data_IF_171161441226
#
_entry.id   IF_171161441226
#
_cell.length_a   1.000
_cell.length_b   1.000
_cell.length_c   1.000
_cell.angle_alpha   90.00
_cell.angle_beta   90.00
_cell.angle_gamma   90.00
#
_symmetry.space_group_name_H-M   'P 1'
#
loop_
_entity.id
_entity.type
_entity.pdbx_description
1 polymer ?
#
# COMPACT_ATOMS: atom_id res chain seq x y z
N UNK A 1 -26.09 56.53 -41.57
CA UNK A 1 -27.19 56.04 -40.81
C UNK A 1 -27.98 54.70 -41.20
N UNK A 2 -27.17 53.67 -41.72
CA UNK A 2 -27.68 52.41 -42.27
C UNK A 2 -27.38 51.06 -42.12
N UNK A 3 -26.23 50.96 -40.80
CA UNK A 3 -25.43 50.20 -40.58
C UNK A 3 -25.25 50.08 -38.87
N UNK A 4 -26.36 51.44 -38.08
CA UNK A 4 -26.39 51.22 -36.66
C UNK A 4 -28.00 50.15 -36.46
N UNK A 5 -28.81 50.01 -37.29
CA UNK A 5 -30.22 49.08 -37.25
C UNK A 5 -30.01 48.14 -37.13
N UNK A 6 -28.73 47.77 -38.17
CA UNK A 6 -29.04 46.06 -37.86
C UNK A 6 -28.17 45.01 -36.64
N UNK A 7 -27.71 45.90 -36.30
CA UNK A 7 -26.74 45.55 -34.82
C UNK A 7 -28.06 45.24 -33.63
N UNK A 8 -28.73 46.46 -33.48
CA UNK A 8 -29.63 46.66 -32.29
C UNK A 8 -31.25 45.15 -32.72
N UNK A 9 -31.35 45.46 -34.31
CA UNK A 9 -31.60 43.58 -34.33
C UNK A 9 -31.26 42.62 -33.82
N UNK A 10 -30.19 42.73 -34.36
CA UNK A 10 -29.21 41.17 -33.73
C UNK A 10 -29.27 41.11 -32.22
N UNK A 11 -29.41 41.74 -31.79
CA UNK A 11 -29.41 41.56 -30.25
C UNK A 11 -30.63 41.10 -29.66
N UNK A 12 -31.67 41.76 -29.89
CA UNK A 12 -32.98 41.88 -29.90
C UNK A 12 -33.37 40.33 -30.49
N UNK A 13 -33.07 39.98 -31.22
CA UNK A 13 -33.47 38.45 -32.01
C UNK A 13 -32.48 37.74 -31.03
N UNK A 14 -31.45 37.86 -30.28
CA UNK A 14 -30.44 36.96 -29.68
C UNK A 14 -31.07 36.52 -28.28
N UNK A 15 -32.21 37.97 -27.64
CA UNK A 15 -32.09 37.82 -26.43
C UNK A 15 -33.33 37.13 -26.41
N UNK A 16 -34.18 37.21 -27.67
CA UNK A 16 -35.55 36.62 -27.48
C UNK A 16 -35.77 34.94 -27.68
N UNK A 17 -34.46 34.25 -28.44
CA UNK A 17 -33.76 33.21 -28.30
C UNK A 17 -33.71 33.05 -26.85
N UNK A 18 -32.89 33.04 -26.14
CA UNK A 18 -32.25 33.11 -25.04
C UNK A 18 -33.56 33.04 -23.50
N UNK A 19 -34.42 33.73 -23.80
CA UNK A 19 -35.43 33.48 -22.84
C UNK A 19 -36.37 32.36 -23.49
N UNK A 20 -36.56 32.08 -24.26
CA UNK A 20 -37.57 30.78 -25.08
C UNK A 20 -36.92 29.66 -23.96
N UNK A 21 -35.89 29.42 -24.50
CA UNK A 21 -34.98 28.23 -24.28
C UNK A 21 -34.83 27.97 -22.71
N UNK A 22 -34.97 29.02 -21.69
CA UNK A 22 -35.17 28.95 -20.71
C UNK A 22 -36.80 28.35 -20.08
N UNK A 23 -37.81 28.86 -20.50
CA UNK A 23 -39.27 28.77 -20.53
C UNK A 23 -39.80 26.85 -20.73
N UNK A 24 -38.79 26.30 -21.71
CA UNK A 24 -39.19 25.37 -22.67
C UNK A 24 -38.58 24.18 -21.21
N UNK A 25 -38.07 24.80 -20.38
CA UNK A 25 -36.90 23.70 -19.38
C UNK A 25 -37.88 23.73 -17.74
N UNK A 26 -39.42 24.42 -17.92
CA UNK A 26 -39.50 24.47 -16.23
C UNK A 26 -41.02 23.72 -16.64
N UNK A 27 -41.24 22.79 -17.66
CA UNK A 27 -42.50 22.24 -18.59
C UNK A 27 -42.72 20.83 -18.19
N UNK A 28 -41.13 20.50 -17.95
CA UNK A 28 -41.28 18.65 -17.76
C UNK A 28 -40.92 17.96 -16.49
N UNK A 29 -41.81 18.87 -15.33
CA UNK A 29 -42.31 18.29 -14.08
C UNK A 29 -43.06 17.41 -14.19
N UNK A 30 -42.49 16.11 -14.82
CA UNK A 30 -43.86 14.78 -14.42
C UNK A 30 -43.52 14.25 -12.94
N UNK A 31 -44.89 14.18 -12.71
CA UNK A 31 -44.67 13.58 -10.96
C UNK A 31 -43.73 12.35 -10.82
N UNK A 32 -43.05 12.07 -10.01
CA UNK A 32 -42.05 11.25 -9.26
C UNK A 32 -42.69 10.76 -8.85
N UNK A 33 -43.45 9.63 -8.76
CA UNK A 33 -43.69 8.50 -7.36
C UNK A 33 -42.81 8.51 -7.02
N UNK A 34 -42.50 8.45 -5.02
CA UNK A 34 -41.79 8.01 -4.83
C UNK A 34 -41.00 6.66 -4.56
N UNK A 35 -39.82 6.30 -5.67
CA UNK A 35 -39.39 4.86 -5.98
C UNK A 35 -39.24 4.89 -4.25
N UNK A 36 -40.09 3.50 -4.10
CA UNK A 36 -39.93 3.15 -2.41
C UNK A 36 -38.41 2.21 -2.53
N UNK A 37 -37.34 2.77 -1.82
CA UNK A 37 -36.14 2.64 -1.13
C UNK A 37 -35.86 1.40 -0.99
N UNK A 38 -35.09 0.62 -1.81
CA UNK A 38 -35.07 -1.28 -1.28
C UNK A 38 -34.65 -1.09 -0.33
N UNK A 39 -34.68 -2.16 0.38
CA UNK A 39 -34.52 -2.31 2.03
C UNK A 39 -33.14 -2.16 2.22
N UNK A 40 -32.37 -1.09 2.48
CA UNK A 40 -31.30 -1.26 2.99
C UNK A 40 -30.60 -2.45 3.84
N UNK A 41 -30.11 -3.54 2.84
CA UNK A 41 -29.46 -4.47 3.44
C UNK A 41 -28.04 -3.72 3.96
N UNK A 42 -27.25 -4.01 5.09
CA UNK A 42 -26.26 -3.41 5.46
C UNK A 42 -25.44 -4.23 4.80
N UNK A 43 -24.66 -3.38 4.86
CA UNK A 43 -23.33 -3.36 3.71
C UNK A 43 -22.78 -4.75 4.11
N UNK A 44 -22.50 -5.78 3.31
CA UNK A 44 -21.95 -6.67 3.38
C UNK A 44 -20.37 -6.58 3.33
N UNK A 45 -19.96 -6.45 4.57
CA UNK A 45 -17.91 -6.76 4.26
C UNK A 45 -17.55 -7.48 3.20
N UNK A 46 -17.13 -7.05 2.66
CA UNK A 46 -16.04 -8.64 1.75
C UNK A 46 -15.11 -9.26 2.11
N UNK A 47 -15.26 -10.65 1.97
CA UNK A 47 -14.51 -12.00 2.73
C UNK A 47 -12.96 -12.02 2.24
N UNK A 48 -12.20 -11.09 2.93
CA UNK A 48 -10.88 -11.36 2.55
C UNK A 48 -10.27 -12.77 2.93
N UNK A 49 -9.14 -13.27 1.96
CA UNK A 49 -8.39 -14.23 2.14
C UNK A 49 -6.71 -14.12 1.83
N UNK A 50 -6.05 -14.08 2.20
CA UNK A 50 -4.77 -13.61 2.13
C UNK A 50 -3.75 -15.52 1.73
N UNK A 51 -3.41 -15.56 0.52
CA UNK A 51 -2.59 -16.74 0.52
C UNK A 51 -1.28 -15.98 0.61
N UNK A 52 -0.10 -16.63 1.52
CA UNK A 52 1.29 -16.69 1.44
C UNK A 52 2.62 -17.67 2.04
N UNK A 53 3.26 -17.93 1.95
CA UNK A 53 4.40 -18.75 3.20
C UNK A 53 4.13 -18.58 4.56
N UNK A 54 4.13 -19.39 5.29
CA UNK A 54 4.34 -18.93 6.53
C UNK A 54 5.61 -18.25 7.03
N UNK A 55 5.77 -17.01 6.66
CA UNK A 55 6.54 -15.93 6.75
C UNK A 55 5.96 -14.54 6.66
N UNK A 56 7.31 -13.81 7.31
CA UNK A 56 6.41 -12.15 7.26
C UNK A 56 6.59 -11.88 5.62
N UNK A 57 8.10 -12.18 5.00
CA UNK A 57 8.09 -11.28 3.72
C UNK A 57 7.43 -10.63 2.78
N UNK A 58 6.79 -10.78 2.14
CA UNK A 58 6.17 -10.02 1.28
C UNK A 58 4.81 -9.60 1.58
N UNK A 59 3.72 -10.65 2.32
CA UNK A 59 2.48 -10.35 2.62
C UNK A 59 2.58 -9.81 3.89
N UNK A 60 3.36 -9.44 5.04
CA UNK A 60 3.92 -8.35 6.06
C UNK A 60 2.78 -7.57 6.05
N UNK A 61 3.30 -6.36 4.98
CA UNK A 61 2.49 -5.24 4.92
C UNK A 61 0.97 -4.76 4.50
N UNK A 62 0.18 -6.01 3.65
CA UNK A 62 -1.40 -6.60 3.80
C UNK A 62 -1.75 -6.94 4.80
N UNK A 63 -0.78 -7.81 5.93
CA UNK A 63 -0.93 -8.07 7.54
C UNK A 63 -1.19 -6.70 8.44
N UNK A 64 0.00 -6.10 8.48
CA UNK A 64 -0.10 -4.49 8.98
C UNK A 64 -1.43 -3.32 8.40
N UNK A 65 -1.85 -3.55 7.28
CA UNK A 65 -3.05 -3.19 6.82
C UNK A 65 -4.01 -3.76 7.26
N UNK A 66 -4.34 -5.01 7.46
CA UNK A 66 -6.12 -5.66 8.12
C UNK A 66 -5.11 -5.21 9.94
N UNK A 67 -4.46 -5.25 10.37
CA UNK A 67 -4.33 -5.55 11.61
C UNK A 67 -4.59 -3.64 12.02
N UNK A 68 -3.82 -3.10 11.32
CA UNK A 68 -4.09 -1.19 11.78
C UNK A 68 -6.11 -0.53 11.31
N UNK A 69 -6.33 -1.25 10.03
CA UNK A 69 -7.58 -1.03 10.16
C UNK A 69 -8.63 -2.25 10.88
N UNK A 70 -8.26 -2.80 11.40
CA UNK A 70 -9.23 -3.81 12.50
C UNK A 70 -10.28 -4.78 11.21
N UNK A 71 -9.60 -4.83 10.09
CA UNK A 71 -10.06 -5.41 9.30
C UNK A 71 -10.20 -7.00 9.23
N UNK A 72 -11.24 -7.84 9.31
CA UNK A 72 -10.74 -9.36 9.53
C UNK A 72 -11.19 -9.55 8.30
N UNK A 73 -9.85 -10.92 7.85
CA UNK A 73 -9.34 -11.46 7.11
C UNK A 73 -8.85 -12.54 7.31
N UNK A 74 -8.86 -13.97 6.54
CA UNK A 74 -8.11 -15.23 6.44
C UNK A 74 -6.71 -15.06 6.63
N UNK A 75 -5.88 -15.20 6.92
CA UNK A 75 -4.43 -15.13 7.08
C UNK A 75 -3.84 -16.37 6.43
N UNK A 76 -4.29 -17.23 5.60
CA UNK A 76 -3.73 -18.61 4.71
C UNK A 76 -2.49 -18.69 4.23
N UNK A 77 -1.53 -20.11 5.32
CA UNK A 77 -0.30 -19.14 5.60
C UNK A 77 -0.26 -21.17 4.80
N UNK A 78 0.24 -21.20 3.90
CA UNK A 78 0.92 -22.59 3.14
C UNK A 78 2.31 -22.89 3.64
N UNK A 79 2.40 -24.02 3.93
CA UNK A 79 4.14 -25.10 3.58
C UNK A 79 4.33 -25.15 2.16
N UNK A 80 6.12 -25.31 2.08
CA UNK A 80 6.14 -25.47 1.07
C UNK A 80 6.08 -26.76 0.18
N UNK A 81 5.53 -27.31 0.90
CA UNK A 81 5.33 -28.75 0.33
C UNK A 81 3.91 -28.55 -0.56
N UNK A 82 3.21 -27.91 -0.54
CA UNK A 82 1.90 -27.20 -1.02
C UNK A 82 1.86 -26.71 -1.79
N UNK A 83 2.93 -26.01 -2.29
CA UNK A 83 3.26 -24.59 -3.32
C UNK A 83 3.68 -25.38 -4.18
N UNK A 84 3.85 -26.78 -4.96
CA UNK A 84 3.73 -26.87 -6.11
C UNK A 84 1.93 -27.58 -6.68
N UNK A 85 1.05 -27.74 -5.71
CA UNK A 85 0.13 -27.86 -6.14
C UNK A 85 -0.75 -26.08 -6.18
N UNK A 86 -0.04 -25.41 -5.48
CA UNK A 86 -1.00 -24.36 -5.48
C UNK A 86 -0.28 -23.22 -6.89
N UNK A 87 0.65 -23.49 -6.78
CA UNK A 87 1.60 -22.30 -7.98
C UNK A 87 0.52 -22.49 -9.00
N UNK A 88 0.14 -23.60 -9.91
CA UNK A 88 -1.10 -23.85 -11.32
C UNK A 88 -1.95 -23.20 -11.33
N UNK A 89 -2.46 -22.66 -9.99
CA UNK A 89 -4.10 -22.55 -9.55
C UNK A 89 -3.75 -21.25 -10.08
N UNK A 90 -3.11 -19.82 -9.73
CA UNK A 90 -3.14 -18.82 -9.30
C UNK A 90 -2.25 -17.92 -10.46
N UNK A 91 -2.87 -16.78 -10.82
CA UNK A 91 -2.31 -15.85 -12.09
C UNK A 91 -0.54 -15.65 -11.34
N UNK A 92 -0.05 -15.72 -12.53
CA UNK A 92 1.27 -15.18 -12.60
C UNK A 92 2.34 -16.00 -11.28
N UNK A 93 1.76 -17.68 -10.97
CA UNK A 93 2.16 -18.72 -10.27
C UNK A 93 3.32 -17.99 -9.51
N UNK A 94 2.96 -17.19 -8.58
CA UNK A 94 3.45 -16.50 -7.46
C UNK A 94 2.28 -15.80 -6.55
N UNK A 95 3.14 -15.81 -5.15
CA UNK A 95 2.03 -15.27 -3.59
C UNK A 95 2.73 -14.38 -3.11
N UNK A 96 2.43 -13.26 -2.40
CA UNK A 96 1.27 -13.21 -1.80
C UNK A 96 -0.26 -12.83 -2.90
N UNK A 97 -1.14 -13.50 -3.01
CA UNK A 97 -2.68 -13.42 -3.40
C UNK A 97 -3.51 -12.86 -2.32
N UNK A 98 -4.62 -12.15 -2.99
CA UNK A 98 -5.44 -11.97 -1.95
C UNK A 98 -6.56 -11.81 -2.69
N UNK A 99 -7.72 -12.63 -2.09
CA UNK A 99 -9.11 -13.28 -2.70
C UNK A 99 -9.66 -12.11 -1.77
N UNK A 100 -10.63 -11.30 -2.58
CA UNK A 100 -11.78 -10.58 -2.23
C UNK A 100 -12.65 -10.97 -2.81
N UNK A 101 -14.13 -11.50 -1.96
CA UNK A 101 -15.21 -12.08 -2.39
C UNK A 101 -15.32 -13.03 -3.54
N UNK A 102 -13.91 -13.35 -4.27
CA UNK A 102 -13.88 -14.57 -4.92
C UNK A 102 -12.65 -13.94 -6.17
N UNK A 103 -12.62 -12.55 -6.37
CA UNK A 103 -11.45 -11.49 -7.33
C UNK A 103 -10.13 -12.17 -6.68
N UNK A 104 -8.89 -12.66 -7.28
CA UNK A 104 -7.91 -12.70 -7.08
C UNK A 104 -7.21 -11.36 -7.57
N UNK A 105 -6.70 -11.02 -6.48
CA UNK A 105 -5.23 -9.83 -6.71
C UNK A 105 -3.96 -10.37 -6.10
N UNK A 106 -2.84 -9.80 -7.16
CA UNK A 106 -2.14 -10.19 -6.96
C UNK A 106 -1.16 -9.08 -6.92
N UNK A 107 0.36 -9.65 -6.64
CA UNK A 107 1.17 -8.61 -6.27
C UNK A 107 1.36 -7.72 -5.44
N UNK A 108 2.21 -7.96 -3.73
CA UNK A 108 2.20 -7.57 -2.74
C UNK A 108 1.69 -6.03 -2.51
N UNK A 109 3.03 -5.44 -3.80
CA UNK A 109 2.28 -3.67 -3.50
C UNK A 109 1.24 -3.28 -4.28
N UNK A 110 0.46 -3.94 -5.17
CA UNK A 110 -0.56 -3.57 -5.64
C UNK A 110 -2.13 -4.52 -4.63
N UNK A 111 -1.19 -5.04 -3.84
CA UNK A 111 -2.37 -5.82 -2.43
C UNK A 111 -2.78 -4.64 -1.58
N UNK A 112 -0.74 -4.12 -1.21
CA UNK A 112 -1.07 -3.29 0.07
C UNK A 112 -1.94 -1.91 -0.42
N UNK A 113 -1.26 -1.51 -1.63
CA UNK A 113 -1.65 -0.07 -2.04
C UNK A 113 -3.88 -0.10 -2.33
N UNK A 114 -4.04 -1.71 -2.73
CA UNK A 114 -5.67 -1.44 -2.61
C UNK A 114 -6.35 -1.61 -0.77
N UNK A 115 -5.51 -1.85 -0.47
CA UNK A 115 -6.29 -2.49 1.27
C UNK A 115 -5.37 -0.39 1.84
N UNK A 116 -4.70 -0.13 1.64
CA UNK A 116 -4.08 1.65 2.14
C UNK A 116 -4.70 2.54 1.58
N UNK A 117 -6.03 2.22 0.35
CA UNK A 117 -6.95 2.99 0.14
C UNK A 117 -7.79 3.08 0.82
N UNK A 118 -8.48 1.65 0.93
CA UNK A 118 -9.91 1.57 1.69
C UNK A 118 -9.90 1.80 3.08
N UNK A 119 -8.50 1.69 3.73
CA UNK A 119 -8.32 2.09 5.10
C UNK A 119 -7.69 4.00 5.33
N UNK A 120 -7.34 4.78 4.09
CA UNK A 120 -7.30 6.18 4.55
C UNK A 120 -5.64 6.51 4.61
N UNK A 121 -4.82 4.73 4.53
CA UNK A 121 -3.61 4.94 4.79
C UNK A 121 -2.72 5.47 3.21
N UNK A 122 -3.18 5.34 2.31
CA UNK A 122 -2.76 5.88 1.24
C UNK A 122 -1.85 7.48 0.91
N UNK A 123 -2.66 8.31 1.62
CA UNK A 123 -2.33 9.35 1.81
C UNK A 123 -3.80 10.05 1.16
N UNK A 124 -3.50 11.33 2.00
CA UNK A 124 -4.63 11.95 1.61
C UNK A 124 -5.00 13.03 0.57
N UNK A 125 -4.05 13.35 -0.30
CA UNK A 125 -4.27 13.66 -1.68
C UNK A 125 -3.82 12.83 -2.66
N UNK A 126 -3.98 13.28 -3.99
CA UNK A 126 -3.21 12.42 -4.97
C UNK A 126 -1.86 12.46 -4.94
N UNK A 127 -1.30 13.55 -4.84
CA UNK A 127 0.51 14.05 -4.93
C UNK A 127 0.94 12.88 -3.29
N UNK A 128 0.34 12.79 -2.53
CA UNK A 128 0.58 12.29 -1.11
C UNK A 128 1.02 10.78 -1.60
N UNK A 129 0.01 10.33 -1.92
CA UNK A 129 -0.30 9.15 -2.32
C UNK A 129 0.86 8.62 -3.97
N UNK A 130 0.88 9.37 -5.05
CA UNK A 130 1.98 9.32 -5.41
C UNK A 130 3.44 9.13 -4.40
N UNK A 131 3.35 9.95 -3.86
CA UNK A 131 4.54 9.98 -3.07
C UNK A 131 4.91 8.67 -1.78
N UNK A 132 3.79 8.45 -1.06
CA UNK A 132 4.35 7.27 -0.76
C UNK A 132 4.49 5.80 -1.17
N UNK A 133 3.68 5.90 -2.74
CA UNK A 133 3.75 5.16 -3.47
C UNK A 133 5.44 5.13 -4.15
N UNK A 134 6.03 5.84 -4.51
CA UNK A 134 7.35 5.95 -4.70
C UNK A 134 7.99 6.06 -3.72
N UNK A 135 8.21 5.73 -2.65
CA UNK A 135 8.54 5.60 -1.46
C UNK A 135 8.80 4.07 -1.27
N UNK A 136 7.51 3.27 -1.21
CA UNK A 136 7.31 2.11 -1.56
C UNK A 136 8.25 1.54 -2.18
N UNK A 137 8.10 1.80 -3.22
CA UNK A 137 8.74 1.26 -4.81
C UNK A 137 10.30 1.47 -4.58
N UNK A 138 10.90 2.70 -3.92
CA UNK A 138 12.67 2.64 -3.46
C UNK A 138 12.81 1.66 -3.00
N UNK A 139 12.27 1.42 -2.00
CA UNK A 139 12.50 0.26 -0.77
C UNK A 139 12.16 -0.79 -1.42
N UNK A 140 11.27 -1.21 -1.94
CA UNK A 140 10.94 -2.74 -2.79
C UNK A 140 11.92 -2.96 -3.72
N UNK A 141 12.44 -1.65 -4.41
CA UNK A 141 13.12 -2.17 -5.60
C UNK A 141 14.81 -2.44 -4.86
N UNK A 142 15.39 -1.80 -3.70
CA UNK A 142 16.68 -2.70 -2.81
C UNK A 142 16.20 -3.75 -2.27
N UNK A 143 15.28 -4.38 -1.58
CA UNK A 143 14.56 -5.37 -1.24
C UNK A 143 15.08 -6.13 -2.18
N UNK A 144 14.55 -6.35 -3.36
CA UNK A 144 14.64 -6.89 -4.56
C UNK A 144 16.33 -7.34 -4.89
N UNK A 145 17.09 -6.33 -4.68
CA UNK A 145 18.66 -6.98 -4.90
C UNK A 145 19.42 -8.07 -3.90
N UNK A 146 18.18 -8.41 -2.80
CA UNK A 146 18.63 -9.47 -2.20
C UNK A 146 18.68 -10.39 -2.84
N UNK A 147 19.45 -11.81 -2.64
CA UNK A 147 19.13 -12.75 -3.50
C UNK A 147 18.63 -14.40 -2.42
N UNK A 148 17.17 -14.09 -2.50
CA UNK A 148 16.69 -14.11 -1.36
C UNK A 148 16.49 -15.91 -1.65
N UNK A 149 16.21 -16.61 -2.33
CA UNK A 149 16.28 -17.82 -3.19
C UNK A 149 17.81 -18.62 -3.95
N UNK A 150 18.75 -17.74 -3.60
CA UNK A 150 19.89 -18.40 -3.87
C UNK A 150 20.39 -19.47 -2.47
N UNK A 151 20.43 -20.92 -3.41
CA UNK A 151 20.77 -21.92 -2.76
C UNK A 151 22.31 -21.86 -2.17
N UNK A 152 22.89 -21.59 -2.94
CA UNK A 152 24.86 -21.22 -2.40
C UNK A 152 24.34 -20.54 -1.36
N UNK A 153 25.27 -20.50 -0.09
CA UNK A 153 25.24 -20.18 1.20
C UNK A 153 26.09 -19.11 0.91
N UNK A 154 27.32 -19.52 0.44
CA UNK A 154 28.38 -18.49 0.33
C UNK A 154 28.78 -17.52 -0.93
N UNK A 155 27.74 -17.89 -1.58
CA UNK A 155 27.12 -16.33 -2.77
C UNK A 155 26.52 -15.91 -1.96
N UNK A 156 25.74 -16.21 -1.63
CA UNK A 156 24.10 -15.48 -0.97
C UNK A 156 24.56 -14.57 0.46
N UNK A 157 25.75 -15.28 1.23
CA UNK A 157 26.18 -14.15 1.65
C UNK A 157 26.80 -13.61 1.44
N UNK A 158 28.00 -13.59 0.71
CA UNK A 158 28.49 -12.44 0.26
C UNK A 158 27.82 -11.66 -0.52
N UNK A 159 26.98 -11.78 -1.51
CA UNK A 159 25.82 -10.73 -1.94
C UNK A 159 25.25 -9.75 -0.67
N UNK A 160 24.66 -10.18 0.21
CA UNK A 160 24.20 -9.98 1.50
C UNK A 160 25.00 -8.68 1.81
N UNK A 161 26.53 -9.63 2.39
CA UNK A 161 27.08 -7.99 2.57
C UNK A 161 27.71 -7.39 2.24
N UNK A 162 28.04 -7.58 1.01
CA UNK A 162 28.05 -6.66 -0.30
C UNK A 162 26.70 -5.08 -0.09
N UNK A 163 25.61 -5.58 -0.65
CA UNK A 163 24.35 -5.23 -0.36
C UNK A 163 24.18 -4.12 0.71
N UNK A 164 24.64 -4.81 2.18
CA UNK A 164 24.18 -4.65 3.52
C UNK A 164 25.26 -3.29 3.57
N UNK A 165 26.42 -3.24 3.26
CA UNK A 165 27.87 -2.49 3.63
C UNK A 165 27.93 -1.44 2.39
N UNK A 166 27.93 -1.53 1.36
CA UNK A 166 28.05 -0.56 0.05
C UNK A 166 26.92 -0.13 -0.37
N UNK A 167 25.53 -0.54 -0.48
CA UNK A 167 24.63 0.23 -1.37
C UNK A 167 23.78 0.64 0.23
N UNK A 168 23.33 -0.35 0.75
CA UNK A 168 22.23 0.23 1.72
C UNK A 168 22.51 1.52 2.61
N UNK A 169 23.76 2.41 2.78
CA UNK A 169 24.13 3.07 3.23
C UNK A 169 23.78 4.55 2.79
N UNK A 170 23.67 4.28 1.06
CA UNK A 170 22.81 5.26 0.20
C UNK A 170 21.34 5.35 0.12
N UNK A 171 20.93 4.23 0.10
CA UNK A 171 19.24 4.20 0.40
C UNK A 171 19.07 5.13 2.12
N UNK A 172 19.59 4.65 3.13
CA UNK A 172 19.23 4.86 4.64
C UNK A 172 19.93 6.38 4.76
N UNK A 173 20.49 7.14 4.03
CA UNK A 173 20.77 8.82 3.56
C UNK A 173 19.63 9.19 2.77
N UNK A 174 19.14 8.50 1.89
CA UNK A 174 18.23 9.23 0.64
C UNK A 174 16.86 9.53 2.08
N UNK A 175 16.33 8.36 2.28
CA UNK A 175 15.46 8.03 3.19
C UNK A 175 15.53 9.08 4.56
N UNK A 176 16.31 8.80 4.62
CA UNK A 176 16.35 9.73 6.25
C UNK A 176 16.41 11.37 6.21
N UNK A 177 17.31 11.95 4.87
CA UNK A 177 16.96 12.95 4.28
C UNK A 177 15.39 13.34 3.91
N UNK A 178 14.89 12.78 3.43
CA UNK A 178 13.38 12.75 2.82
C UNK A 178 12.50 12.87 3.93
N UNK A 179 12.28 12.34 4.96
CA UNK A 179 12.21 12.24 6.22
C UNK A 179 12.29 13.12 6.77
N UNK A 180 13.20 13.89 7.14
CA UNK A 180 13.77 15.55 7.71
C UNK A 180 13.57 14.93 9.09
N UNK A 181 12.89 16.14 9.25
CA UNK A 181 12.44 16.27 10.82
C UNK A 181 10.78 15.80 10.74
N UNK A 182 10.04 15.27 9.55
CA UNK A 182 8.81 15.08 9.84
C UNK A 182 8.66 14.06 10.28
N UNK A 183 7.33 13.40 11.35
CA UNK A 183 7.12 12.44 11.57
C UNK A 183 6.09 11.25 11.05
N UNK A 184 6.65 11.43 9.76
CA UNK A 184 5.84 10.42 8.63
C UNK A 184 6.58 9.92 7.40
N UNK A 185 6.79 9.62 7.11
CA UNK A 185 7.57 9.95 5.54
C UNK A 185 6.48 10.88 4.69
N UNK A 186 5.12 10.67 4.86
CA UNK A 186 4.58 11.53 3.73
C UNK A 186 3.31 12.16 4.65
N UNK A 187 2.90 13.13 4.52
CA UNK A 187 1.83 14.01 4.88
C UNK A 187 2.18 13.94 6.41
N UNK A 188 1.01 14.70 7.17
CA UNK A 188 0.91 14.64 8.54
C UNK A 188 0.23 13.54 9.33
N UNK A 189 0.27 12.40 8.95
CA UNK A 189 -0.44 10.56 9.40
C UNK A 189 0.38 10.21 8.63
N UNK A 190 0.21 8.87 9.32
CA UNK A 190 0.81 7.50 9.09
C UNK A 190 0.39 7.21 7.75
N UNK A 191 1.19 6.49 7.15
CA UNK A 191 0.68 5.68 6.09
C UNK A 191 1.11 4.22 5.56
N UNK A 192 0.77 3.69 4.82
CA UNK A 192 1.29 2.60 4.34
C UNK A 192 3.23 2.38 3.84
N UNK A 193 3.38 3.72 3.42
CA UNK A 193 4.92 3.63 3.56
C UNK A 193 5.95 3.24 4.85
N UNK A 194 5.02 4.05 5.74
CA UNK A 194 5.92 4.18 7.19
C UNK A 194 6.35 2.50 7.89
N UNK A 195 4.59 1.81 6.99
CA UNK A 195 4.54 0.44 7.41
C UNK A 195 5.59 -0.52 6.52
N UNK A 196 5.59 0.39 5.36
CA UNK A 196 6.72 -0.57 4.75
C UNK A 196 8.23 -0.96 5.07
N UNK A 197 8.60 0.58 5.51
CA UNK A 197 9.84 0.70 6.43
C UNK A 197 9.68 0.12 7.48
N UNK A 198 8.69 0.21 8.52
CA UNK A 198 9.00 -1.23 9.40
C UNK A 198 9.47 -2.46 9.40
N UNK A 199 8.24 -2.86 7.98
CA UNK A 199 8.30 -4.49 7.82
C UNK A 199 10.02 -4.97 6.94
N UNK A 200 10.23 -3.45 6.19
CA UNK A 200 11.29 -3.87 5.57
C UNK A 200 12.72 -4.11 6.37
N UNK A 201 12.63 -2.84 7.35
CA UNK A 201 14.45 -2.27 8.31
C UNK A 201 14.29 -3.43 9.38
N UNK A 202 13.00 -4.22 9.84
CA UNK A 202 13.19 -5.48 10.57
C UNK A 202 13.69 -6.57 9.87
N UNK A 203 13.63 -6.55 8.75
CA UNK A 203 14.34 -7.75 8.18
C UNK A 203 15.85 -7.53 8.03
N UNK A 204 15.96 -6.10 7.13
CA UNK A 204 17.66 -5.33 7.22
C UNK A 204 17.96 -5.70 8.54
N UNK A 205 17.76 -5.07 9.62
CA UNK A 205 18.11 -5.23 11.35
C UNK A 205 18.51 -6.73 11.73
N UNK A 206 17.87 -7.61 10.78
CA UNK A 206 18.02 -8.88 11.72
C UNK A 206 19.12 -9.53 10.57
N UNK A 207 19.59 -8.83 9.56
CA UNK A 207 20.49 -9.62 8.70
C UNK A 207 21.62 -8.71 9.27
N UNK A 208 22.10 -7.29 9.87
CA UNK A 208 22.81 -6.15 9.92
C UNK A 208 22.50 -5.49 11.23
N UNK A 209 22.10 -5.80 12.87
CA UNK A 209 22.06 -5.10 13.86
C UNK A 209 22.34 -3.34 13.45
N UNK A 210 23.60 -3.24 13.30
CA UNK A 210 24.20 -2.01 13.89
C UNK A 210 23.54 -1.09 12.51
N UNK A 211 23.04 -1.55 11.63
CA UNK A 211 22.83 -1.20 9.86
C UNK A 211 22.50 0.30 9.70
N UNK A 212 21.17 0.79 10.87
CA UNK A 212 20.52 1.70 10.79
C UNK A 212 21.36 2.86 12.27
N UNK A 213 22.62 2.60 13.15
CA UNK A 213 22.90 3.13 14.22
C UNK A 213 23.49 4.72 13.93
N UNK A 214 23.14 5.22 12.56
CA UNK A 214 24.06 6.68 11.97
C UNK A 214 22.77 7.12 11.87
N UNK A 215 21.31 6.61 11.85
CA UNK A 215 19.97 7.04 11.48
C UNK A 215 19.68 7.54 12.46
N UNK A 216 19.20 8.23 13.26
CA UNK A 216 18.23 7.94 14.53
C UNK A 216 17.00 8.29 13.99
N UNK A 217 16.77 9.33 13.39
CA UNK A 217 15.05 9.70 12.85
C UNK A 217 15.08 8.54 11.96
N UNK A 218 15.39 7.40 11.57
CA UNK A 218 14.40 6.17 10.91
C UNK A 218 14.40 5.47 11.83
N UNK A 219 15.29 4.90 12.93
CA UNK A 219 15.26 4.26 14.19
C UNK A 219 13.86 4.74 14.42
N UNK A 220 13.59 5.77 14.84
CA UNK A 220 12.30 6.92 15.83
C UNK A 220 11.07 6.65 15.04
N UNK A 221 11.37 6.55 13.63
CA UNK A 221 10.23 6.13 13.44
C UNK A 221 9.56 4.51 12.99
N UNK A 222 10.69 3.89 12.83
CA UNK A 222 10.13 2.53 13.05
C UNK A 222 9.66 2.46 14.36
N UNK A 223 10.18 2.37 15.62
CA UNK A 223 9.70 2.72 16.84
C UNK A 223 8.23 3.21 17.17
N UNK A 224 8.10 4.24 16.29
CA UNK A 224 7.03 5.06 16.37
C UNK A 224 6.08 4.27 15.55
N UNK A 225 6.28 3.48 14.35
CA UNK A 225 5.45 2.21 14.17
C UNK A 225 5.09 1.38 14.74
N UNK A 226 5.81 0.87 15.62
CA UNK A 226 5.61 -0.44 16.16
C UNK A 226 4.72 -0.10 17.51
N UNK A 227 4.86 0.93 18.09
CA UNK A 227 4.05 1.73 19.27
C UNK A 227 3.04 1.80 18.57
N UNK A 228 2.48 1.69 17.47
CA UNK A 228 0.40 2.04 17.40
C UNK A 228 0.02 0.62 17.86
N UNK A 229 -1.04 0.73 18.51
CA UNK A 229 -1.82 -0.14 19.24
C UNK A 229 -2.08 -1.52 18.57
N UNK A 230 -2.39 -0.89 17.05
CA UNK A 230 -2.84 -2.39 16.25
C UNK A 230 -1.78 -3.43 16.18
N UNK A 231 -0.82 -2.45 15.74
CA UNK A 231 0.57 -2.95 14.95
C UNK A 231 0.99 -3.57 16.16
N UNK A 232 1.74 -3.19 17.31
CA UNK A 232 2.29 -3.49 18.84
C UNK A 232 1.38 -5.12 18.49
N UNK A 233 -0.17 -5.19 19.07
CA UNK A 233 -1.01 -6.19 19.12
C UNK A 233 -0.25 -7.58 18.30
N UNK A 234 -0.35 -7.01 16.33
CA UNK A 234 -0.19 -7.73 15.80
C UNK A 234 1.25 -8.46 15.90
N UNK A 235 2.07 -7.41 16.27
CA UNK A 235 3.83 -8.33 16.13
C UNK A 235 3.81 -8.83 17.19
N UNK A 236 3.09 -8.63 18.66
CA UNK A 236 3.04 -9.68 19.54
C UNK A 236 2.76 -11.05 18.77
N UNK A 237 1.18 -10.94 18.63
CA UNK A 237 0.52 -12.26 17.72
C UNK A 237 1.00 -12.91 16.88
N UNK A 238 1.69 -12.45 15.64
CA UNK A 238 2.02 -12.69 14.75
C UNK A 238 3.13 -14.33 14.56
N UNK A 239 3.17 -15.33 14.01
CA UNK A 239 4.11 -16.30 14.10
C UNK A 239 5.59 -15.75 14.30
N UNK A 240 6.28 -16.18 15.21
CA UNK A 240 7.60 -16.30 15.27
C UNK A 240 8.76 -16.95 14.04
N UNK A 241 8.66 -16.10 12.85
CA UNK A 241 9.53 -16.68 12.11
C UNK A 241 10.50 -15.95 11.27
N UNK A 242 11.65 -16.89 11.08
CA UNK A 242 13.63 -16.91 11.09
C UNK A 242 13.42 -16.76 9.32
N UNK A 243 13.96 -15.16 8.95
CA UNK A 243 14.64 -15.59 7.81
C UNK A 243 15.96 -16.09 8.01
N UNK A 244 16.12 -17.30 7.38
CA UNK A 244 17.57 -17.74 7.05
C UNK A 244 18.94 -16.63 6.15
N UNK A 245 18.90 -15.71 6.76
CA UNK A 245 20.22 -15.04 6.15
C UNK A 245 21.44 -14.43 6.89
N UNK A 246 20.98 -14.63 8.42
CA UNK A 246 22.14 -14.36 9.40
C UNK A 246 22.99 -15.23 9.70
N UNK A 247 24.08 -14.74 10.17
CA UNK A 247 25.27 -15.95 10.63
C UNK A 247 24.70 -16.79 11.43
N UNK A 248 24.29 -18.04 11.40
CA UNK A 248 24.32 -19.00 12.35
C UNK A 248 25.53 -19.40 12.74
N UNK A 249 26.41 -18.53 13.63
CA UNK A 249 27.51 -18.50 14.61
C UNK A 249 27.39 -18.25 15.86
N UNK A 250 26.57 -19.28 16.23
CA UNK A 250 26.37 -18.79 17.88
C UNK A 250 26.57 -19.89 18.20
N UNK A 251 27.75 -19.74 18.85
CA UNK A 251 28.32 -21.72 19.11
C UNK A 251 27.69 -22.02 20.21
N UNK A 252 27.68 -23.85 19.53
CA UNK A 252 27.81 -24.41 20.95
C UNK A 252 29.42 -24.94 21.33
#
# INVERSE_FOLDING_TARGET
MKKAWKFILFYFYFWLLCFNVIAEFSTQRGSCEPRKRPHSTAPKMPHYKLTYFNLRGRAEISRYLFAYSGTKYEDHRIEAADWPKIKPTIPFGKIPILEVDGVIIHQSLAIARYLARESGLAGQTPVEQALADAIVDTIDDFMTLFPWAEKNQEVKQQAFNDILTNKAPELLKDLDAFLGDNKWLVGKSVTWADFYWDVCSTTLLSCKPDLADKYPRLLALRDRVQALPAIAAWIQKRPKTIITGGNQNKGE
#
